data_IF_783546217545
#
_entry.id   IF_783546217545
#
_cell.length_a   1.000
_cell.length_b   1.000
_cell.length_c   1.000
_cell.angle_alpha   90.00
_cell.angle_beta   90.00
_cell.angle_gamma   90.00
#
_symmetry.space_group_name_H-M   'P 1'
#
loop_
_entity.id
_entity.type
_entity.pdbx_description
1 polymer ?
#
# COMPACT_ATOMS: atom_id res chain seq x y z
N UNK A 1 15.14 -5.24 0.25
CA UNK A 1 14.20 -3.46 1.30
C UNK A 1 13.07 -3.66 1.75
N UNK A 2 13.03 -2.89 2.48
CA UNK A 2 11.68 -2.75 3.30
C UNK A 2 10.30 -2.33 2.07
N UNK A 3 9.25 -2.44 2.78
CA UNK A 3 8.15 -2.84 1.65
C UNK A 3 6.97 -1.77 2.22
N UNK A 4 6.63 -0.23 3.01
CA UNK A 4 5.25 -0.41 3.34
C UNK A 4 4.04 0.25 2.76
N UNK A 5 3.58 -0.83 3.25
CA UNK A 5 1.65 -0.92 2.49
C UNK A 5 0.49 -0.14 3.68
N UNK A 6 -0.14 0.44 2.76
CA UNK A 6 -1.43 1.26 3.31
C UNK A 6 -2.42 0.98 3.27
N UNK A 7 -3.21 -0.07 2.34
CA UNK A 7 -4.08 -0.39 1.19
C UNK A 7 -4.32 -1.82 1.76
N UNK A 8 -4.66 -2.41 0.35
CA UNK A 8 -4.65 -3.30 -0.06
C UNK A 8 -3.57 -5.02 0.22
N UNK A 9 -2.44 -4.27 0.12
CA UNK A 9 -1.38 -5.10 0.31
C UNK A 9 -0.79 -5.25 1.80
N UNK A 10 -1.67 -4.45 2.91
CA UNK A 10 -2.00 -4.46 4.24
C UNK A 10 -2.33 -6.38 4.82
N UNK A 11 -3.10 -6.33 3.68
CA UNK A 11 -3.96 -8.10 3.74
C UNK A 11 -2.97 -8.78 3.47
N UNK A 12 -2.53 -10.08 4.01
CA UNK A 12 -1.90 -11.16 4.13
C UNK A 12 -2.04 -11.82 2.43
N UNK A 13 -3.55 -12.39 2.89
CA UNK A 13 -4.30 -12.62 1.20
C UNK A 13 -4.08 -12.14 0.21
N UNK A 14 -4.13 -10.84 -0.05
CA UNK A 14 -3.13 -10.06 -1.33
C UNK A 14 -1.92 -10.20 -1.90
N UNK A 15 -1.41 -9.83 -0.36
CA UNK A 15 0.29 -9.60 -0.60
C UNK A 15 0.68 -11.43 -0.96
N UNK A 16 0.58 -12.29 -0.69
CA UNK A 16 0.56 -13.66 -1.31
C UNK A 16 0.10 -13.67 -2.56
N UNK A 17 -0.58 -13.09 -2.64
CA UNK A 17 -1.06 -13.06 -4.17
C UNK A 17 0.21 -12.83 -5.50
N UNK A 18 0.76 -11.90 -4.67
CA UNK A 18 1.34 -10.97 -5.68
C UNK A 18 2.68 -11.22 -5.37
N UNK A 19 3.50 -11.39 -4.27
CA UNK A 19 5.06 -11.79 -3.79
C UNK A 19 5.32 -13.29 -3.69
N UNK A 20 6.08 -13.92 -3.86
CA UNK A 20 6.20 -15.09 -3.75
C UNK A 20 7.29 -15.86 -2.47
N UNK A 21 7.97 -14.78 -1.88
CA UNK A 21 8.41 -14.90 -0.96
C UNK A 21 7.57 -14.98 0.37
N UNK A 22 8.23 -15.16 1.58
CA UNK A 22 7.92 -15.06 2.79
C UNK A 22 8.06 -13.76 3.70
N UNK A 23 7.57 -13.26 4.22
CA UNK A 23 8.66 -12.17 4.54
C UNK A 23 7.97 -11.34 5.81
N UNK A 24 9.19 -11.07 6.85
CA UNK A 24 8.16 -10.56 8.19
C UNK A 24 7.77 -9.05 8.20
N UNK A 25 6.62 -8.91 8.70
CA UNK A 25 5.72 -7.70 8.64
C UNK A 25 5.42 -7.55 10.42
N UNK A 26 5.51 -6.05 10.10
CA UNK A 26 5.08 -5.40 11.79
C UNK A 26 3.77 -4.20 10.68
N UNK A 27 2.55 -4.10 12.25
CA UNK A 27 2.42 -2.63 12.14
C UNK A 27 3.30 -1.67 11.99
N UNK A 28 3.53 -0.73 11.27
CA UNK A 28 3.64 0.86 11.40
C UNK A 28 3.40 1.83 10.97
N UNK A 29 3.52 3.10 11.01
CA UNK A 29 2.74 4.54 10.56
C UNK A 29 3.83 5.96 9.96
N UNK A 30 2.94 5.79 8.99
CA UNK A 30 3.74 6.86 8.16
C UNK A 30 3.40 8.32 8.76
N UNK A 31 3.96 9.33 8.88
CA UNK A 31 3.63 10.58 9.45
C UNK A 31 3.88 11.29 8.00
N UNK A 32 3.08 12.45 7.85
CA UNK A 32 3.17 13.11 7.16
C UNK A 32 2.57 12.98 6.19
N UNK A 33 1.58 11.88 6.01
CA UNK A 33 0.88 11.10 4.64
C UNK A 33 -0.67 11.48 5.25
N UNK A 34 -1.89 11.58 4.11
CA UNK A 34 -3.05 10.95 3.91
C UNK A 34 -3.11 9.71 3.36
N UNK A 35 -4.11 9.18 3.61
CA UNK A 35 -4.74 8.27 2.99
C UNK A 35 -6.48 8.76 2.19
N UNK A 36 -6.47 8.49 1.28
CA UNK A 36 -7.65 8.72 0.65
C UNK A 36 -8.36 7.80 0.01
N UNK A 37 -9.51 7.50 -0.20
CA UNK A 37 -10.06 6.75 -1.47
C UNK A 37 -10.26 7.17 -2.94
N UNK A 38 -10.23 6.59 -4.29
CA UNK A 38 -10.41 6.87 -5.25
C UNK A 38 -11.50 6.78 -5.94
N UNK A 39 -11.95 7.82 -6.95
CA UNK A 39 -13.53 7.72 -7.01
C UNK A 39 -14.00 6.73 -7.25
N UNK A 40 -13.33 5.41 -7.99
CA UNK A 40 -13.96 4.43 -7.88
C UNK A 40 -14.32 3.59 -6.82
N UNK A 41 -13.63 3.94 -5.50
CA UNK A 41 -13.92 3.36 -4.45
C UNK A 41 -13.24 2.05 -4.33
N UNK A 42 -12.17 1.72 -5.05
CA UNK A 42 -11.62 0.43 -5.67
C UNK A 42 -10.28 0.37 -4.47
N UNK A 43 -9.52 1.07 -4.61
CA UNK A 43 -8.30 1.56 -3.71
C UNK A 43 -7.89 3.20 -3.27
N UNK A 44 -7.08 3.07 -2.04
CA UNK A 44 -6.52 3.97 -1.38
C UNK A 44 -5.34 4.66 -2.47
N UNK A 45 -5.15 5.54 -2.30
CA UNK A 45 -4.25 6.97 -2.80
C UNK A 45 -3.59 7.53 -1.45
N UNK A 46 -2.27 7.16 -1.48
CA UNK A 46 -1.60 7.98 -0.47
C UNK A 46 -1.06 9.55 -1.05
N UNK A 47 -0.95 10.25 -0.05
CA UNK A 47 -0.69 11.81 -0.43
C UNK A 47 -0.24 12.35 0.89
N UNK A 48 0.93 13.11 0.47
CA UNK A 48 1.59 13.67 1.11
C UNK A 48 0.61 14.90 1.98
N UNK A 49 0.61 15.26 3.35
CA UNK A 49 0.03 15.71 4.25
C UNK A 49 0.29 15.78 5.55
N UNK A 50 1.04 17.19 5.42
CA UNK A 50 1.78 17.48 6.75
C UNK A 50 1.57 17.03 8.28
N UNK A 51 0.12 17.04 8.67
CA UNK A 51 -0.38 17.25 9.73
C UNK A 51 -1.51 15.50 9.99
N UNK A 52 -1.20 14.76 9.18
CA UNK A 52 -1.94 13.47 8.87
C UNK A 52 -0.52 12.11 9.31
N UNK A 53 -0.94 11.23 9.31
CA UNK A 53 -0.36 10.26 9.55
C UNK A 53 -1.71 8.45 8.83
N UNK A 54 -0.82 7.80 8.51
CA UNK A 54 -0.92 6.67 7.72
C UNK A 54 -0.42 5.56 8.51
N UNK A 55 -1.45 4.32 9.29
CA UNK A 55 -1.25 3.30 9.65
C UNK A 55 -1.13 2.39 8.41
N UNK A 56 -0.84 1.53 8.62
CA UNK A 56 0.26 0.31 7.78
C UNK A 56 0.56 -1.19 8.29
N UNK A 57 1.42 -1.73 7.56
CA UNK A 57 2.30 -2.75 7.52
C UNK A 57 3.17 -2.41 7.14
N UNK A 58 4.42 -2.83 7.61
CA UNK A 58 5.81 -2.71 6.96
C UNK A 58 6.00 -3.78 6.54
N UNK A 59 6.35 -4.34 6.08
CA UNK A 59 7.08 -5.39 5.49
C UNK A 59 9.16 -5.46 4.98
N UNK A 60 9.37 -6.30 6.04
CA UNK A 60 10.87 -6.36 6.21
C UNK A 60 11.99 -6.87 5.17
N UNK A 61 12.88 -6.74 4.57
CA UNK A 61 13.64 -7.31 3.81
C UNK A 61 13.11 -8.43 2.60
N UNK A 62 11.62 -7.56 2.21
CA UNK A 62 11.56 -7.89 0.54
C UNK A 62 12.79 -7.94 -0.53
N UNK A 63 12.48 -9.06 -1.25
CA UNK A 63 13.25 -9.31 -2.08
C UNK A 63 13.12 -8.24 -3.88
N UNK A 64 14.27 -7.86 -4.33
CA UNK A 64 14.25 -7.43 -5.44
C UNK A 64 13.04 -7.84 -6.40
N UNK A 65 12.79 -9.04 -6.83
CA UNK A 65 12.12 -9.85 -8.00
C UNK A 65 10.39 -9.47 -7.30
N UNK A 66 10.09 -10.33 -5.82
CA UNK A 66 8.55 -9.24 -5.26
C UNK A 66 8.72 -8.12 -5.67
N UNK A 67 9.64 -7.31 -5.34
CA UNK A 67 9.22 -5.71 -5.58
C UNK A 67 8.93 -5.20 -6.95
N UNK A 68 9.43 -5.86 -7.86
CA UNK A 68 9.30 -5.69 -8.92
C UNK A 68 7.90 -6.48 -8.99
N UNK A 69 7.48 -7.42 -8.89
CA UNK A 69 5.88 -7.69 -8.69
C UNK A 69 4.75 -6.74 -8.54
N UNK A 70 5.48 -6.13 -7.04
CA UNK A 70 4.60 -5.09 -6.66
C UNK A 70 4.44 -4.01 -7.51
N UNK A 71 5.54 -3.35 -7.86
CA UNK A 71 5.78 -2.13 -9.21
C UNK A 71 4.52 -2.62 -10.16
N UNK A 72 4.69 -3.96 -10.51
CA UNK A 72 3.84 -4.27 -11.90
C UNK A 72 2.46 -4.31 -11.53
N UNK A 73 1.94 -5.03 -10.01
CA UNK A 73 0.52 -4.67 -9.71
C UNK A 73 0.23 -3.47 -9.40
N UNK A 74 0.90 -2.37 -8.82
CA UNK A 74 0.57 -0.69 -8.62
C UNK A 74 0.31 -0.32 -9.97
N UNK A 75 1.22 -0.49 -10.68
CA UNK A 75 1.10 0.08 -12.26
C UNK A 75 1.88 1.41 -12.15
N UNK A 76 1.33 2.42 -13.29
CA UNK A 76 1.90 3.51 -13.37
C UNK A 76 1.58 4.72 -12.89
N UNK A 77 0.19 4.34 -12.12
CA UNK A 77 -0.39 5.66 -11.10
C UNK A 77 0.25 5.75 -9.97
N UNK A 78 1.12 4.93 -9.16
CA UNK A 78 1.25 4.63 -7.99
C UNK A 78 3.13 5.11 -7.99
N UNK A 79 4.14 5.83 -7.54
CA UNK A 79 5.08 6.39 -7.76
C UNK A 79 5.78 5.31 -6.08
N UNK A 80 6.65 4.86 -6.50
CA UNK A 80 7.43 4.05 -5.08
C UNK A 80 8.57 5.31 -4.93
N UNK A 81 8.35 5.71 -3.43
CA UNK A 81 8.93 6.60 -2.80
C UNK A 81 9.64 6.06 -1.65
N UNK A 82 11.18 6.40 -1.07
CA UNK A 82 11.81 6.11 0.32
C UNK A 82 11.17 6.82 0.82
N UNK A 83 10.32 6.86 2.33
CA UNK A 83 10.00 7.09 3.60
C UNK A 83 10.26 6.81 4.66
N UNK A 84 9.84 7.63 5.87
CA UNK A 84 10.54 7.13 7.24
C UNK A 84 9.09 6.38 7.71
N UNK A 85 8.94 5.52 8.40
CA UNK A 85 7.78 5.01 8.97
C UNK A 85 8.28 4.71 10.58
N UNK A 86 7.53 4.63 11.20
CA UNK A 86 7.54 4.13 13.10
C UNK A 86 7.00 3.19 13.01
N UNK A 87 7.41 1.93 13.44
CA UNK A 87 6.92 0.46 13.80
C UNK A 87 6.97 0.41 15.21
N UNK A 88 5.43 -0.27 15.26
CA UNK A 88 4.92 -0.26 16.70
C UNK A 88 5.83 -0.08 18.01
N UNK A 89 6.83 -0.96 17.51
CA UNK A 89 8.26 -0.83 18.88
C UNK A 89 9.09 0.06 19.21
N UNK A 90 8.34 1.61 18.27
CA UNK A 90 8.68 2.82 18.88
C UNK A 90 9.75 3.30 17.44
N UNK A 91 10.40 2.18 16.68
CA UNK A 91 11.91 2.18 16.07
C UNK A 91 11.18 2.95 14.75
N UNK A 92 11.99 3.72 13.81
CA UNK A 92 12.33 4.14 12.88
C UNK A 92 12.88 3.39 11.87
N UNK A 93 11.83 2.88 10.91
CA UNK A 93 12.53 2.47 9.70
C UNK A 93 12.27 3.23 8.51
N UNK A 94 13.31 3.05 7.47
CA UNK A 94 13.54 3.37 6.21
C UNK A 94 12.50 2.67 5.41
N UNK A 95 11.49 2.67 4.49
CA UNK A 95 10.77 1.65 3.83
C UNK A 95 10.38 2.81 2.64
N UNK A 96 10.37 1.68 1.48
CA UNK A 96 9.43 2.37 0.39
C UNK A 96 7.97 2.20 0.36
N UNK A 97 7.39 2.85 -0.11
CA UNK A 97 5.69 3.07 -0.36
C UNK A 97 5.38 3.48 -1.61
N UNK A 98 4.13 3.22 -1.69
CA UNK A 98 3.21 3.71 -2.91
C UNK A 98 2.69 5.20 -3.20
N UNK A 99 2.89 6.01 -3.40
CA UNK A 99 2.61 7.19 -3.56
C UNK A 99 1.56 7.19 -4.61
N UNK A 100 0.04 7.83 -4.80
CA UNK A 100 -0.81 8.16 -5.86
C UNK A 100 -0.50 9.24 -6.32
N UNK A 101 -0.18 9.30 -7.38
CA UNK A 101 0.52 9.93 -8.84
C UNK A 101 -0.96 11.09 -9.38
N UNK A 102 -1.73 10.39 -8.96
CA UNK A 102 -2.60 11.03 -10.23
C UNK A 102 -4.29 11.69 -9.25
N UNK A 103 -3.65 12.68 -8.48
CA UNK A 103 -4.49 13.35 -7.37
C UNK A 103 -6.27 13.81 -8.22
N UNK A 104 -6.35 13.76 -9.17
CA UNK A 104 -7.25 14.16 -9.74
C UNK A 104 -7.99 12.94 -9.87
N UNK A 105 -7.81 11.40 -9.44
CA UNK A 105 -8.92 10.18 -9.41
C UNK A 105 -9.32 10.31 -7.84
N UNK A 106 -8.49 11.16 -7.19
CA UNK A 106 -8.93 10.89 -5.36
C UNK A 106 -9.98 11.32 -5.26
N UNK A 107 -11.49 10.09 -4.54
CA UNK A 107 -12.46 11.09 -4.28
C UNK A 107 -12.21 12.07 -3.56
N UNK A 108 -11.73 12.41 -2.86
CA UNK A 108 -11.40 13.62 -1.23
C UNK A 108 -12.12 12.82 -0.32
N UNK A 109 -12.74 11.68 -0.28
CA UNK A 109 -13.15 10.63 0.96
C UNK A 109 -11.78 10.20 1.41
N UNK A 110 -12.07 10.02 3.15
CA UNK A 110 -10.96 9.41 3.54
C UNK A 110 -11.30 7.73 3.35
N UNK A 111 -10.31 7.00 3.08
CA UNK A 111 -10.62 5.23 2.62
C UNK A 111 -10.33 4.78 4.46
N UNK A 112 -11.46 3.85 4.39
CA UNK A 112 -11.41 3.52 5.72
C UNK A 112 -11.32 1.93 5.92
N UNK A 113 -10.53 1.51 5.94
CA UNK A 113 -9.86 0.23 5.89
C UNK A 113 -11.25 -1.18 6.67
N UNK A 114 -11.86 -0.94 7.10
CA UNK A 114 -13.15 -1.36 7.63
C UNK A 114 -14.16 -1.57 6.75
N UNK A 115 -14.27 -0.79 5.68
CA UNK A 115 -15.00 -0.65 5.08
C UNK A 115 -14.64 -1.03 3.41
N UNK A 116 -13.64 -1.58 3.86
CA UNK A 116 -12.61 -2.36 2.41
C UNK A 116 -13.20 -3.76 2.10
N UNK A 117 -14.18 -3.69 1.49
CA UNK A 117 -14.79 -5.33 0.57
C UNK A 117 -13.71 -6.02 -0.10
N UNK A 118 -12.57 -6.56 0.71
CA UNK A 118 -11.74 -7.20 0.59
C UNK A 118 -12.13 -8.42 -0.49
N UNK A 119 -13.40 -9.43 -0.65
CA UNK A 119 -14.42 -10.43 -1.43
C UNK A 119 -13.98 -9.75 -2.83
N UNK A 120 -15.09 -8.52 -2.83
CA UNK A 120 -15.26 -7.73 -4.26
C UNK A 120 -13.61 -7.30 -4.79
N UNK A 121 -12.57 -6.74 -3.94
CA UNK A 121 -11.28 -6.56 -4.61
C UNK A 121 -10.75 -7.46 -4.98
N UNK A 122 -10.56 -8.85 -4.61
CA UNK A 122 -10.18 -10.20 -4.87
C UNK A 122 -11.01 -10.77 -6.68
N UNK A 123 -12.08 -10.62 -6.71
CA UNK A 123 -12.90 -11.01 -7.60
C UNK A 123 -12.85 -9.95 -8.97
N UNK A 124 -12.99 -8.62 -8.48
CA UNK A 124 -12.65 -7.74 -9.65
C UNK A 124 -11.48 -7.21 -10.16
N UNK A 125 -10.59 -6.89 -8.99
CA UNK A 125 -8.83 -6.61 -9.99
C UNK A 125 -8.10 -7.61 -9.93
N UNK A 126 -8.05 -7.98 -8.66
CA UNK A 126 -6.67 -9.41 -8.56
C UNK A 126 -7.02 -10.01 -9.98
N UNK A 127 -8.23 -10.50 -10.47
CA UNK A 127 -8.52 -10.97 -11.91
C UNK A 127 -8.04 -10.20 -12.65
N UNK A 128 -8.28 -8.70 -13.18
CA UNK A 128 -7.79 -7.71 -14.30
C UNK A 128 -6.08 -7.70 -14.02
N UNK A 129 -5.57 -7.83 -13.06
CA UNK A 129 -4.16 -7.15 -13.02
C UNK A 129 -3.23 -8.57 -12.85
N UNK A 130 -3.66 -9.36 -12.14
CA UNK A 130 -3.01 -11.05 -12.29
C UNK A 130 -3.86 -11.74 -13.55
N UNK A 131 -4.84 -11.32 -14.21
CA UNK A 131 -4.82 -12.30 -15.65
C UNK A 131 -4.45 -12.33 -16.83
N UNK A 132 -3.10 -12.94 -16.45
CA UNK A 132 -2.48 -13.75 -17.89
C UNK A 132 -2.42 -15.42 -17.79
#
# INVERSE_FOLDING_TARGET
MHIFTYGSLMFAEIWQHVVRGDYRSAPATASGYARYALADDTYPGMIASPQAAVEGVLYFDVDAQDVAALDAFEGSEYRREPIAVVVNSGEIAIACTYIFTVEQRLSGLPWEPQSFQMSRFIGSYCSDKLGG
#
